data_IF_899968520916
#
_entry.id   IF_899968520916
#
_cell.length_a   1.000
_cell.length_b   1.000
_cell.length_c   1.000
_cell.angle_alpha   90.00
_cell.angle_beta   90.00
_cell.angle_gamma   90.00
#
_symmetry.space_group_name_H-M   'P 1'
#
loop_
_entity.id
_entity.type
_entity.pdbx_description
1 polymer ?
#
# COMPACT_ATOMS: atom_id res chain seq x y z
N UNK A 1 -11.21 -6.93 -20.23
CA UNK A 1 -9.94 -7.39 -20.08
C UNK A 1 -9.28 -7.48 -18.73
N UNK A 2 -10.35 -8.34 -17.83
CA UNK A 2 -9.99 -8.52 -16.37
C UNK A 2 -8.72 -9.48 -16.06
N UNK A 3 -8.11 -10.37 -16.71
CA UNK A 3 -6.97 -10.41 -16.20
C UNK A 3 -5.80 -9.79 -16.69
N UNK A 4 -6.04 -8.64 -17.86
CA UNK A 4 -4.91 -7.70 -17.64
C UNK A 4 -5.05 -6.59 -16.88
N UNK A 5 -5.90 -6.19 -16.02
CA UNK A 5 -6.67 -5.13 -15.02
C UNK A 5 -5.81 -5.79 -14.02
N UNK A 6 -6.09 -7.02 -13.53
CA UNK A 6 -5.49 -7.70 -11.99
C UNK A 6 -4.15 -7.76 -12.44
N UNK A 7 -3.67 -8.39 -13.84
CA UNK A 7 -2.18 -8.18 -13.91
C UNK A 7 -1.18 -7.04 -13.50
N UNK A 8 -1.94 -5.79 -13.76
CA UNK A 8 -1.46 -4.59 -13.77
C UNK A 8 -1.08 -3.91 -12.64
N UNK A 9 -1.81 -4.56 -11.63
CA UNK A 9 -2.68 -3.80 -10.57
C UNK A 9 -1.30 -4.78 -9.42
N UNK A 10 -1.53 -5.94 -9.85
CA UNK A 10 -0.36 -7.06 -8.99
C UNK A 10 1.14 -6.23 -9.19
N UNK A 11 0.90 -6.30 -10.85
CA UNK A 11 2.80 -5.87 -10.48
C UNK A 11 3.08 -4.47 -10.23
N UNK A 12 1.76 -3.19 -10.28
CA UNK A 12 2.25 -2.04 -9.56
C UNK A 12 2.19 -2.58 -8.15
N UNK A 13 1.31 -3.42 -7.39
CA UNK A 13 1.96 -3.42 -5.79
C UNK A 13 3.52 -4.00 -5.77
N UNK A 14 3.67 -5.10 -6.25
CA UNK A 14 4.95 -5.39 -6.44
C UNK A 14 6.14 -4.46 -6.62
N UNK A 15 5.80 -3.77 -8.10
CA UNK A 15 7.00 -2.67 -8.21
C UNK A 15 7.45 -1.54 -7.37
N UNK A 16 5.86 -1.11 -6.75
CA UNK A 16 5.81 0.54 -6.55
C UNK A 16 5.32 0.34 -5.25
N UNK A 17 4.64 -0.16 -4.66
CA UNK A 17 4.08 -0.35 -3.33
C UNK A 17 4.60 -0.93 -2.56
N UNK A 18 4.67 -2.82 -2.74
CA UNK A 18 5.86 -3.32 -1.67
C UNK A 18 6.97 -2.66 -1.93
N UNK A 19 7.63 -2.79 -2.80
CA UNK A 19 9.23 -2.48 -3.29
C UNK A 19 9.38 -1.09 -2.59
N UNK A 20 8.48 -0.10 -2.67
CA UNK A 20 8.40 1.52 -1.90
C UNK A 20 9.00 1.12 -0.40
N UNK A 21 7.83 0.45 -0.15
CA UNK A 21 7.61 0.45 1.38
C UNK A 21 9.13 -0.59 2.10
N UNK A 22 9.50 -1.51 1.40
CA UNK A 22 10.76 -1.83 1.91
C UNK A 22 11.92 -1.61 1.51
N UNK A 23 12.37 -0.45 0.99
CA UNK A 23 12.99 -0.12 0.56
C UNK A 23 13.34 1.64 0.80
N UNK A 24 12.16 2.15 1.10
CA UNK A 24 11.53 3.33 2.10
C UNK A 24 11.68 4.31 0.58
N UNK A 25 11.68 4.13 -0.34
CA UNK A 25 11.33 4.68 -1.94
C UNK A 25 10.19 5.93 -1.83
N UNK A 26 10.29 6.67 -1.51
CA UNK A 26 9.25 7.58 -1.15
C UNK A 26 8.80 8.23 -3.16
N UNK A 27 9.53 7.63 -3.87
CA UNK A 27 9.09 8.43 -5.28
C UNK A 27 8.76 7.14 -5.55
N UNK A 28 8.91 6.24 -5.62
CA UNK A 28 7.97 4.48 -5.92
C UNK A 28 6.51 4.99 -5.24
N UNK A 29 6.45 5.32 -4.11
CA UNK A 29 5.08 4.80 -3.51
C UNK A 29 4.42 6.21 -3.81
N UNK A 30 4.77 7.51 -4.20
CA UNK A 30 4.44 8.68 -5.22
C UNK A 30 3.51 8.07 -6.10
N UNK A 31 4.02 7.30 -7.05
CA UNK A 31 3.77 7.37 -8.84
C UNK A 31 2.53 6.30 -8.27
N UNK A 32 2.64 4.89 -7.23
CA UNK A 32 1.44 4.74 -7.27
C UNK A 32 0.34 5.42 -6.72
N UNK A 33 0.37 6.35 -5.66
CA UNK A 33 -0.74 7.31 -4.93
C UNK A 33 -1.23 7.71 -5.87
N UNK A 34 -2.28 8.27 -5.38
CA UNK A 34 -2.98 9.82 -5.75
C UNK A 34 -2.96 10.44 -4.83
N UNK A 35 -2.84 11.69 -5.48
CA UNK A 35 -2.09 12.99 -4.28
C UNK A 35 -3.24 13.48 -3.45
N UNK A 36 -4.11 12.81 -3.54
CA UNK A 36 -5.87 13.22 -2.22
C UNK A 36 -6.06 11.66 -1.87
N UNK A 37 -5.07 10.73 -1.62
CA UNK A 37 -5.66 9.45 -1.08
C UNK A 37 -5.40 9.75 0.52
N UNK A 38 -6.71 9.42 1.22
CA UNK A 38 -6.65 9.49 2.59
C UNK A 38 -6.30 7.88 3.32
N UNK A 39 -5.36 7.96 4.01
CA UNK A 39 -5.50 6.36 5.16
C UNK A 39 -5.63 6.69 6.50
N UNK A 40 -6.81 5.51 6.21
CA UNK A 40 -7.26 5.24 7.71
C UNK A 40 -7.09 4.00 8.10
N UNK A 41 -7.48 3.82 9.55
CA UNK A 41 -7.68 2.24 10.09
C UNK A 41 -7.21 2.70 11.60
N UNK A 42 -6.16 1.68 11.95
CA UNK A 42 -5.52 1.10 13.42
C UNK A 42 -4.63 0.53 13.55
N UNK A 43 -3.13 1.25 14.55
CA UNK A 43 -2.07 0.38 14.45
C UNK A 43 -1.82 0.53 16.46
N UNK A 44 -1.78 -0.79 16.51
CA UNK A 44 -1.74 -1.37 18.12
C UNK A 44 -2.75 -0.68 19.20
N UNK A 45 -4.10 -0.76 18.24
CA UNK A 45 -5.16 -0.36 18.86
C UNK A 45 -5.65 1.40 18.55
N UNK A 46 -4.35 1.83 18.32
CA UNK A 46 -4.57 3.55 18.49
C UNK A 46 -5.90 4.19 16.83
N UNK A 47 -6.43 4.85 16.49
CA UNK A 47 -6.91 5.45 15.39
C UNK A 47 -5.37 5.88 14.48
N UNK A 48 -5.74 5.25 13.29
CA UNK A 48 -4.55 6.28 12.73
C UNK A 48 -5.15 6.85 11.36
N UNK A 49 -5.08 8.19 11.11
CA UNK A 49 -5.67 8.77 10.06
C UNK A 49 -4.59 9.81 9.64
N UNK A 50 -3.99 9.47 8.27
CA UNK A 50 -2.94 10.11 7.52
C UNK A 50 -3.54 11.07 6.13
N UNK A 51 -3.54 11.45 5.64
CA UNK A 51 -2.73 12.17 4.11
C UNK A 51 -1.77 11.12 4.01
N UNK A 52 -1.71 11.77 1.96
CA UNK A 52 -0.37 10.72 1.46
C UNK A 52 0.98 11.80 2.06
N UNK A 53 0.85 12.85 1.95
CA UNK A 53 1.89 13.81 2.43
C UNK A 53 2.06 13.47 3.85
N UNK A 54 1.74 13.21 4.67
CA UNK A 54 1.95 12.75 6.13
C UNK A 54 2.86 11.69 5.87
N UNK A 55 2.13 10.53 5.31
CA UNK A 55 2.21 9.21 5.17
C UNK A 55 4.13 9.11 3.85
N UNK A 56 4.19 9.68 3.27
CA UNK A 56 5.80 9.67 2.76
C UNK A 56 6.35 10.46 3.83
N UNK A 57 5.99 11.44 4.67
CA UNK A 57 6.89 11.86 5.21
C UNK A 57 7.80 10.77 6.55
N UNK A 58 6.67 10.18 7.09
CA UNK A 58 6.62 8.97 7.96
C UNK A 58 7.58 8.00 6.94
N UNK A 59 7.48 7.64 6.36
CA UNK A 59 8.69 6.66 5.30
C UNK A 59 9.57 7.43 4.87
N UNK A 60 9.40 8.62 4.50
CA UNK A 60 11.00 9.42 4.53
C UNK A 60 11.99 9.48 5.70
N UNK A 61 11.08 9.30 6.69
CA UNK A 61 12.07 9.71 8.03
C UNK A 61 12.03 8.69 9.23
N UNK A 62 11.82 7.46 8.69
CA UNK A 62 12.49 6.29 9.65
C UNK A 62 13.24 5.43 8.95
N UNK A 63 13.76 4.77 9.62
CA UNK A 63 14.80 3.66 8.91
C UNK A 63 13.56 2.34 7.93
N UNK A 64 14.04 2.29 6.80
CA UNK A 64 13.36 1.14 5.92
C UNK A 64 13.41 0.03 6.33
N UNK A 65 12.35 -1.03 6.03
CA UNK A 65 12.70 -2.07 6.38
C UNK A 65 14.11 -2.85 6.06
N UNK A 66 14.55 -2.46 4.64
CA UNK A 66 15.32 -2.72 4.15
C UNK A 66 16.60 -2.37 4.95
N UNK A 67 17.04 -1.40 5.62
CA UNK A 67 18.35 -1.39 6.19
C UNK A 67 18.02 -1.66 7.71
N UNK A 68 16.84 -2.03 8.25
CA UNK A 68 16.60 -2.41 9.52
C UNK A 68 17.06 -3.78 9.36
N UNK A 69 17.40 -4.48 8.33
CA UNK A 69 17.59 -6.22 8.75
C UNK A 69 16.49 -7.11 8.85
N UNK A 70 15.40 -6.42 9.39
CA UNK A 70 14.16 -7.29 9.81
C UNK A 70 13.66 -7.86 8.51
N UNK A 71 12.85 -9.06 9.14
CA UNK A 71 12.19 -9.55 7.78
C UNK A 71 10.97 -8.32 7.27
N UNK A 72 10.60 -8.79 6.24
CA UNK A 72 9.77 -7.91 5.33
C UNK A 72 9.15 -9.04 4.30
N UNK A 73 7.64 -8.56 4.73
CA UNK A 73 6.91 -9.86 3.34
C UNK A 73 5.66 -8.94 2.81
N UNK A 74 5.24 -8.79 1.73
CA UNK A 74 4.26 -7.99 0.83
C UNK A 74 3.72 -9.48 0.22
N UNK A 75 2.02 -10.07 0.90
CA UNK A 75 1.12 -10.46 0.33
C UNK A 75 0.22 -10.17 -0.52
N UNK A 76 -0.07 -10.87 -1.80
CA UNK A 76 -1.71 -10.29 -2.13
C UNK A 76 -2.46 -11.29 -1.69
N UNK A 77 -3.59 -10.91 -1.18
CA UNK A 77 -4.42 -12.06 -0.78
C UNK A 77 -5.81 -12.33 -2.13
N UNK A 78 -6.69 -11.17 -2.24
CA UNK A 78 -7.56 -10.57 -3.34
C UNK A 78 -7.16 -9.54 -3.85
N UNK A 79 -7.68 -9.94 -5.36
CA UNK A 79 -7.83 -8.10 -6.11
C UNK A 79 -9.33 -8.73 -6.78
N UNK A 80 -10.25 -7.13 -6.52
CA UNK A 80 -11.72 -7.57 -7.56
C UNK A 80 -11.26 -6.10 -8.24
N UNK A 81 -11.56 -6.34 -9.66
CA UNK A 81 -11.71 -5.46 -10.33
C UNK A 81 -13.25 -5.38 -10.90
N UNK A 82 -13.44 -3.99 -11.03
CA UNK A 82 -14.99 -3.68 -11.87
C UNK A 82 -14.91 -2.59 -12.43
N UNK A 83 -14.51 -2.64 -14.25
CA UNK A 83 -14.46 -1.06 -14.80
C UNK A 83 -13.16 -0.14 -14.23
N UNK A 84 -13.43 0.62 -14.22
CA UNK A 84 -11.57 1.72 -13.86
C UNK A 84 -11.80 1.79 -12.40
N UNK A 85 -12.59 0.53 -10.92
CA UNK A 85 -12.15 0.81 -10.17
C UNK A 85 -11.92 -0.47 -9.71
N UNK A 86 -10.68 -1.37 -8.30
CA UNK A 86 -10.69 -2.17 -7.75
C UNK A 86 -10.56 -2.10 -6.45
N UNK A 87 -10.54 -3.32 -5.54
CA UNK A 87 -10.06 -3.23 -4.23
C UNK A 87 -8.84 -4.36 -4.20
N UNK A 88 -7.85 -4.05 -3.37
CA UNK A 88 -6.70 -5.00 -3.14
C UNK A 88 -6.68 -5.49 -1.99
N UNK A 89 -7.19 -6.54 -1.51
CA UNK A 89 -6.98 -7.15 -0.50
C UNK A 89 -5.08 -7.80 -0.19
N UNK A 90 -4.46 -6.53 1.01
CA UNK A 90 -3.24 -7.52 0.99
C UNK A 90 -2.76 -7.41 2.49
N UNK A 91 -1.19 -7.88 2.96
CA UNK A 91 -0.64 -8.41 3.74
C UNK A 91 0.47 -7.74 3.70
N UNK A 92 0.77 -6.90 4.80
CA UNK A 92 2.24 -6.67 4.75
C UNK A 92 2.63 -6.60 6.39
N UNK A 93 3.72 -7.50 6.81
CA UNK A 93 4.75 -8.02 7.58
C UNK A 93 6.06 -6.93 7.55
N UNK A 94 5.79 -6.09 8.24
CA UNK A 94 7.07 -5.45 8.72
C UNK A 94 7.60 -4.99 9.57
N UNK A 95 8.86 -5.05 10.46
CA UNK A 95 9.17 -4.53 11.85
C UNK A 95 8.77 -5.72 12.78
N UNK A 96 7.77 -5.45 13.77
CA UNK A 96 6.83 -6.01 14.51
C UNK A 96 5.52 -5.89 14.06
N UNK A 97 4.96 -5.23 13.21
CA UNK A 97 3.95 -5.10 12.34
C UNK A 97 3.40 -6.24 11.77
N UNK A 98 2.05 -6.60 11.73
CA UNK A 98 1.48 -7.46 10.78
C UNK A 98 0.05 -6.45 10.44
N UNK A 99 0.40 -5.97 9.08
CA UNK A 99 -0.99 -4.85 8.76
C UNK A 99 -1.94 -5.59 7.77
N UNK A 100 -2.77 -5.68 7.61
CA UNK A 100 -4.05 -6.13 6.81
C UNK A 100 -4.49 -4.94 6.38
N UNK A 101 -4.62 -4.73 4.96
CA UNK A 101 -4.68 -3.63 4.33
C UNK A 101 -5.45 -3.64 3.09
N UNK A 102 -6.59 -2.79 2.86
CA UNK A 102 -7.80 -2.45 1.83
C UNK A 102 -7.51 -1.74 1.19
N UNK A 103 -6.78 -1.99 -0.02
CA UNK A 103 -5.98 -0.48 -0.91
C UNK A 103 -7.28 -0.09 -2.17
N UNK A 104 -7.29 0.70 -2.35
CA UNK A 104 -8.96 1.17 -3.17
C UNK A 104 -8.30 1.76 -4.07
N UNK A 105 -8.53 1.30 -5.50
CA UNK A 105 -7.67 1.33 -6.43
C UNK A 105 -8.53 2.30 -8.08
N UNK A 106 -8.18 3.37 -8.49
CA UNK A 106 -8.82 3.93 -9.93
C UNK A 106 -8.11 3.87 -10.86
N UNK A 107 -8.69 3.81 -11.92
CA UNK A 107 -8.09 3.82 -12.72
C UNK A 107 -7.83 4.66 -13.68
N UNK A 108 -7.03 5.87 -13.37
CA UNK A 108 -6.76 7.44 -14.17
C UNK A 108 -5.45 7.14 -15.07
N UNK A 109 -6.14 7.93 -16.22
CA UNK A 109 -5.77 7.63 -17.67
C UNK A 109 -4.16 6.44 -17.77
N UNK A 110 -5.01 5.44 -17.66
CA UNK A 110 -4.73 4.19 -18.32
C UNK A 110 -3.88 3.93 -16.71
N UNK A 111 -3.87 4.07 -15.93
CA UNK A 111 -3.02 4.14 -14.47
C UNK A 111 -3.91 3.38 -13.42
N UNK A 112 -3.47 2.49 -13.04
CA UNK A 112 -3.71 2.05 -11.48
C UNK A 112 -3.38 2.89 -10.48
N UNK A 113 -4.17 3.70 -10.16
CA UNK A 113 -3.34 4.47 -8.63
C UNK A 113 -4.34 4.28 -7.43
N UNK A 114 -3.65 4.12 -6.11
CA UNK A 114 -4.41 3.63 -5.06
C UNK A 114 -4.98 5.32 -4.37
N UNK A 115 -6.01 5.03 -4.30
CA UNK A 115 -6.94 6.54 -4.10
C UNK A 115 -7.21 6.27 -2.46
N UNK A 116 -7.27 5.30 -1.57
CA UNK A 116 -7.98 5.13 -0.17
C UNK A 116 -7.01 4.10 0.44
N UNK A 117 -6.69 3.83 1.44
CA UNK A 117 -6.05 2.99 2.27
C UNK A 117 -6.03 3.18 3.80
N UNK A 118 -6.63 1.58 3.85
CA UNK A 118 -7.48 1.26 4.89
C UNK A 118 -6.64 0.15 5.67
N UNK A 119 -5.49 0.17 6.82
CA UNK A 119 -5.03 -0.44 7.46
C UNK A 119 -5.59 -1.43 8.79
N UNK A 120 -4.65 -2.24 9.59
CA UNK A 120 -5.02 -2.40 11.28
C UNK A 120 -3.75 -3.43 11.34
N UNK A 121 -3.28 -2.98 12.03
CA UNK A 121 -2.83 -4.15 12.82
C UNK A 121 -3.11 -5.19 13.54
N UNK A 122 -2.77 -6.33 13.04
CA UNK A 122 -3.55 -7.45 13.60
C UNK A 122 -2.70 -8.67 14.35
N UNK A 123 -1.12 -7.72 14.72
CA UNK A 123 -0.38 -8.65 15.05
C UNK A 123 -0.99 -8.41 16.91
N UNK A 124 -1.74 -8.85 17.29
CA UNK A 124 -2.29 -8.79 18.43
C UNK A 124 -1.60 -8.51 19.96
#
# INVERSE_FOLDING_TARGET
>A
MKPLNESAITQALRDYYFKGIYEGDINLLNHIFHTNTLLFGDVKGQPYAKTLEQYLDGVANRQSPKDSGKPFKGDIISIKVVNSIAIAEVNVKMYEFNYHEFLSFHQINNSWLIVNKMISDVNG
#
